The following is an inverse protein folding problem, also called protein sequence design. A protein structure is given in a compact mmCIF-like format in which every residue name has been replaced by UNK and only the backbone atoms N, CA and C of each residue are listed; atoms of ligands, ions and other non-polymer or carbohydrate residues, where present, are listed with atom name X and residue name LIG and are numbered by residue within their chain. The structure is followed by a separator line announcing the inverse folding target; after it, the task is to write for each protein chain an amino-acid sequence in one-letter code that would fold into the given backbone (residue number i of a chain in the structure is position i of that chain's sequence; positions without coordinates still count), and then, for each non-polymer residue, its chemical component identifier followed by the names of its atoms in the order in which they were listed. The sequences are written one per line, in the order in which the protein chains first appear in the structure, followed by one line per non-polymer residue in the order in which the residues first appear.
data_IF_414195254390
#
_entry.id   IF_414195254390
#
_cell.length_a   1.000
_cell.length_b   1.000
_cell.length_c   1.000
_cell.angle_alpha   90.00
_cell.angle_beta   90.00
_cell.angle_gamma   90.00
#
_symmetry.space_group_name_H-M   'P 1'
#
loop_
_entity.id
_entity.type
_entity.pdbx_description
1 polymer ?
#
# COMPACT_ATOMS: atom_id res chain seq x y z
N UNK A 1 -21.83 -32.86 3.43
CA UNK A 1 -22.48 -31.59 3.57
C UNK A 1 -22.01 -30.33 2.74
N UNK A 2 -22.29 -29.76 1.86
CA UNK A 2 -21.43 -28.90 1.63
C UNK A 2 -21.85 -27.58 2.47
N UNK A 3 -20.95 -27.24 3.21
CA UNK A 3 -20.76 -25.72 4.26
C UNK A 3 -21.00 -24.14 3.40
N UNK A 4 -21.89 -24.15 3.15
CA UNK A 4 -22.15 -22.51 2.55
C UNK A 4 -22.34 -21.35 3.86
N UNK A 5 -21.51 -20.19 3.63
CA UNK A 5 -21.76 -19.15 4.53
C UNK A 5 -23.24 -18.51 3.81
N UNK A 6 -23.70 -17.99 4.77
CA UNK A 6 -25.30 -17.83 4.79
C UNK A 6 -24.97 -16.04 5.45
N UNK A 7 -24.94 -14.98 4.47
CA UNK A 7 -25.37 -13.83 4.76
C UNK A 7 -26.62 -13.37 4.64
N UNK A 8 -27.86 -12.95 5.51
CA UNK A 8 -28.70 -12.56 5.43
C UNK A 8 -28.76 -11.23 5.62
N UNK A 9 -28.66 -10.42 4.12
CA UNK A 9 -29.49 -8.91 4.82
C UNK A 9 -30.99 -9.30 4.72
N UNK A 10 -31.68 -7.75 5.03
CA UNK A 10 -33.06 -7.91 4.99
C UNK A 10 -33.53 -8.52 4.14
N UNK A 11 -32.89 -8.44 2.71
CA UNK A 11 -33.27 -8.45 1.23
C UNK A 11 -32.86 -9.80 0.48
N UNK A 12 -31.91 -10.29 0.90
CA UNK A 12 -30.75 -11.18 -0.13
C UNK A 12 -30.06 -11.77 0.96
N UNK A 13 -30.33 -13.24 0.24
CA UNK A 13 -29.36 -14.16 0.88
C UNK A 13 -28.08 -14.29 -0.16
N UNK A 14 -26.77 -14.33 0.74
CA UNK A 14 -25.72 -14.24 -0.76
C UNK A 14 -24.92 -15.95 0.58
N UNK A 15 -24.61 -17.04 -0.52
CA UNK A 15 -24.15 -18.41 0.36
C UNK A 15 -22.85 -17.87 -0.31
N UNK A 16 -21.81 -18.38 0.23
CA UNK A 16 -20.37 -18.87 -0.08
C UNK A 16 -19.74 -20.18 0.35
N UNK A 17 -19.32 -20.90 -0.63
CA UNK A 17 -18.83 -21.93 -0.27
C UNK A 17 -17.50 -21.99 0.30
N UNK A 18 -17.64 -22.69 1.47
CA UNK A 18 -16.31 -23.24 2.67
C UNK A 18 -15.45 -24.44 1.71
N UNK A 19 -14.26 -23.53 1.13
CA UNK A 19 -13.45 -24.26 0.19
C UNK A 19 -12.44 -24.91 2.33
N UNK A 20 -12.40 -25.90 2.31
CA UNK A 20 -11.77 -26.31 3.56
C UNK A 20 -10.37 -26.65 3.48
N UNK A 21 -9.96 -26.15 2.07
CA UNK A 21 -8.31 -26.62 1.72
C UNK A 21 -8.04 -25.29 1.61
N UNK A 22 -8.47 -23.83 1.79
CA UNK A 22 -8.70 -22.88 1.82
C UNK A 22 -7.33 -22.03 3.15
N UNK A 23 -7.80 -23.45 4.30
CA UNK A 23 -6.95 -22.91 5.74
C UNK A 23 -5.42 -22.66 5.89
N UNK A 24 -4.60 -22.57 4.69
CA UNK A 24 -2.83 -22.62 4.66
C UNK A 24 -2.92 -21.75 3.68
N UNK A 25 -3.70 -21.43 3.17
CA UNK A 25 -3.63 -20.32 1.87
C UNK A 25 -3.64 -18.67 2.63
N UNK A 26 -2.65 -17.79 1.98
CA UNK A 26 -2.90 -16.42 1.66
C UNK A 26 -3.60 -15.74 0.39
N UNK A 27 -4.33 -14.97 0.85
CA UNK A 27 -5.67 -14.63 0.00
C UNK A 27 -5.27 -13.19 0.50
N UNK A 28 -5.99 -12.92 -0.99
CA UNK A 28 -6.36 -11.38 -1.04
C UNK A 28 -7.71 -11.24 -1.12
N UNK A 29 -8.26 -10.32 -0.25
CA UNK A 29 -9.77 -10.53 -0.33
C UNK A 29 -10.54 -8.93 -1.01
N UNK A 30 -11.09 -8.67 -2.27
CA UNK A 30 -11.11 -7.24 -2.86
C UNK A 30 -12.14 -7.22 -3.06
N UNK A 31 -13.35 -5.98 -3.50
CA UNK A 31 -14.40 -5.65 -4.48
C UNK A 31 -14.49 -4.96 -5.26
N UNK A 32 -14.18 -5.54 -6.49
CA UNK A 32 -14.45 -4.78 -7.78
C UNK A 32 -15.78 -4.10 -8.57
N UNK A 33 -15.20 -2.73 -8.69
CA UNK A 33 -16.42 -2.17 -9.43
C UNK A 33 -16.06 -1.16 -10.34
N UNK A 34 -16.73 -1.21 -11.70
CA UNK A 34 -15.84 -0.42 -12.93
C UNK A 34 -14.35 -0.27 -13.16
N UNK A 35 -13.96 -1.69 -12.46
CA UNK A 35 -12.14 -1.80 -12.55
C UNK A 35 -11.78 -2.94 -13.74
N UNK A 36 -12.99 -3.44 -14.46
CA UNK A 36 -12.32 -4.60 -15.32
C UNK A 36 -11.44 -4.30 -16.09
N UNK A 37 -10.84 -3.13 -16.59
CA UNK A 37 -9.63 -2.72 -17.64
C UNK A 37 -8.35 -2.97 -16.64
N UNK A 38 -8.15 -3.10 -15.04
CA UNK A 38 -6.98 -3.35 -14.55
C UNK A 38 -6.66 -4.40 -13.44
N UNK A 39 -8.49 -4.83 -13.46
CA UNK A 39 -8.81 -6.20 -12.67
C UNK A 39 -7.62 -7.53 -12.56
N UNK A 40 -7.26 -7.67 -13.93
CA UNK A 40 -6.36 -8.67 -14.71
C UNK A 40 -4.79 -8.36 -13.83
N UNK A 41 -4.20 -7.36 -14.05
CA UNK A 41 -3.11 -6.27 -13.23
C UNK A 41 -2.86 -6.94 -12.21
N UNK A 42 -3.91 -6.47 -11.17
CA UNK A 42 -4.21 -6.86 -10.22
C UNK A 42 -4.07 -8.20 -9.49
N UNK A 43 -4.91 -8.97 -10.13
CA UNK A 43 -4.76 -10.52 -9.90
C UNK A 43 -3.17 -11.14 -9.94
N UNK A 44 -3.20 -10.56 -11.52
CA UNK A 44 -1.46 -11.33 -11.81
C UNK A 44 -0.07 -10.35 -10.67
N UNK A 45 -0.09 -9.04 -10.06
CA UNK A 45 0.15 -8.65 -8.88
C UNK A 45 0.31 -9.25 -7.59
N UNK A 46 -0.76 -9.86 -7.13
CA UNK A 46 -0.97 -10.18 -6.07
C UNK A 46 -0.53 -11.99 -6.09
N UNK A 47 -0.83 -12.46 -7.03
CA UNK A 47 -0.40 -14.17 -7.57
C UNK A 47 1.63 -14.04 -7.46
N UNK A 48 1.39 -12.93 -8.24
CA UNK A 48 3.17 -12.66 -8.09
C UNK A 48 3.71 -12.65 -7.20
N UNK A 49 3.26 -11.54 -6.15
CA UNK A 49 4.16 -11.49 -4.65
C UNK A 49 3.81 -12.94 -3.57
N UNK A 50 2.98 -13.51 -4.02
CA UNK A 50 2.86 -15.06 -3.42
C UNK A 50 2.07 -15.26 -2.86
N UNK A 51 0.64 -14.48 -2.41
CA UNK A 51 -0.63 -14.76 -2.29
C UNK A 51 -1.14 -16.01 -3.37
N UNK A 52 -1.97 -17.07 -2.96
CA UNK A 52 -2.57 -18.16 -3.43
C UNK A 52 -4.19 -18.04 -4.09
N UNK A 53 -4.50 -17.02 -3.73
CA UNK A 53 -5.72 -17.06 -4.23
C UNK A 53 -6.95 -15.71 -3.86
N UNK A 54 -7.05 -15.27 -5.01
CA UNK A 54 -8.00 -13.67 -5.04
C UNK A 54 -9.60 -13.84 -4.62
N UNK A 55 -10.32 -13.61 -3.72
CA UNK A 55 -11.43 -13.53 -3.23
C UNK A 55 -12.05 -12.33 -3.92
N UNK A 56 -12.73 -12.30 -4.94
CA UNK A 56 -13.15 -11.12 -5.52
C UNK A 56 -14.71 -10.47 -5.52
N UNK A 57 -15.67 -9.85 -4.72
CA UNK A 57 -17.30 -9.62 -4.71
C UNK A 57 -16.63 -8.46 -6.07
N UNK A 58 -17.26 -9.09 -7.02
CA UNK A 58 -18.21 -8.63 -8.11
C UNK A 58 -19.02 -7.37 -8.08
N UNK A 59 -19.28 -6.27 -7.54
CA UNK A 59 -20.19 -5.24 -7.39
C UNK A 59 -20.46 -4.73 -8.66
N UNK A 60 -19.86 -5.05 -9.92
CA UNK A 60 -20.41 -4.35 -11.25
C UNK A 60 -21.99 -4.21 -11.67
N UNK A 61 -21.97 -3.51 -12.80
CA UNK A 61 -23.65 -3.74 -13.23
C UNK A 61 -23.60 -4.61 -14.16
N UNK A 62 -22.55 -5.33 -14.31
CA UNK A 62 -22.49 -6.38 -15.32
C UNK A 62 -21.11 -7.49 -15.30
N UNK A 63 -21.27 -8.18 -15.97
CA UNK A 63 -20.65 -9.96 -15.85
C UNK A 63 -19.45 -9.99 -16.51
N UNK A 64 -18.99 -9.17 -17.02
CA UNK A 64 -17.62 -8.90 -17.62
C UNK A 64 -16.29 -9.87 -16.82
N UNK A 65 -16.37 -9.47 -15.62
CA UNK A 65 -15.13 -10.04 -14.95
C UNK A 65 -14.70 -11.44 -14.64
N UNK A 66 -15.91 -12.73 -15.28
CA UNK A 66 -15.99 -14.21 -15.52
C UNK A 66 -15.38 -14.18 -16.15
N UNK A 67 -15.84 -13.08 -17.64
CA UNK A 67 -14.76 -13.17 -18.95
C UNK A 67 -13.28 -12.64 -19.09
N UNK A 68 -13.13 -12.04 -18.09
CA UNK A 68 -11.85 -11.58 -17.86
C UNK A 68 -11.05 -12.34 -17.53
N UNK A 69 -11.75 -13.07 -16.50
CA UNK A 69 -10.74 -13.85 -15.15
C UNK A 69 -10.70 -15.29 -15.46
N UNK A 70 -11.51 -15.37 -16.63
CA UNK A 70 -11.84 -17.16 -16.92
C UNK A 70 -10.97 -18.24 -16.48
N UNK A 71 -9.37 -17.70 -16.86
CA UNK A 71 -8.30 -19.00 -16.75
C UNK A 71 -7.56 -18.83 -15.39
N UNK A 72 -8.19 -17.88 -14.57
CA UNK A 72 -8.17 -17.91 -13.14
C UNK A 72 -8.79 -18.29 -12.73
N UNK A 73 -10.31 -18.44 -12.61
CA UNK A 73 -11.21 -19.15 -12.26
C UNK A 73 -11.01 -20.82 -12.22
N UNK A 74 -11.08 -21.19 -13.74
CA UNK A 74 -10.62 -22.30 -14.15
C UNK A 74 -9.07 -22.92 -13.34
N UNK A 75 -8.23 -22.12 -13.17
CA UNK A 75 -7.14 -22.74 -12.18
C UNK A 75 -7.85 -22.68 -10.58
N UNK A 76 -8.58 -22.49 -10.16
CA UNK A 76 -9.04 -22.25 -8.64
C UNK A 76 -7.90 -21.03 -7.92
N UNK A 77 -7.37 -20.25 -8.47
CA UNK A 77 -6.43 -18.98 -8.32
C UNK A 77 -7.58 -17.73 -7.76
N UNK A 78 -8.54 -17.61 -9.13
CA UNK A 78 -9.73 -16.33 -8.37
C UNK A 78 -10.82 -16.90 -8.48
N UNK A 79 -11.77 -16.84 -7.24
CA UNK A 79 -13.21 -16.94 -6.87
C UNK A 79 -13.69 -15.51 -6.58
N UNK A 80 -14.56 -15.65 -7.45
CA UNK A 80 -15.79 -14.91 -7.59
C UNK A 80 -17.00 -14.57 -7.14
N UNK A 81 -17.45 -13.43 -6.50
CA UNK A 81 -18.93 -13.70 -5.57
C UNK A 81 -19.49 -12.69 -6.09
N UNK A 82 -20.90 -12.95 -6.67
CA UNK A 82 -21.95 -12.06 -7.54
C UNK A 82 -22.14 -11.33 -6.80
N UNK A 83 -22.44 -9.69 -6.76
CA UNK A 83 -22.24 -8.70 -6.05
C UNK A 83 -23.32 -8.08 -6.27
N UNK A 84 -23.46 -7.89 -7.84
CA UNK A 84 -24.42 -7.08 -8.71
C UNK A 84 -25.65 -6.77 -8.08
N UNK A 85 -25.92 -5.53 -8.26
CA UNK A 85 -27.49 -4.61 -7.49
C UNK A 85 -27.40 -4.85 -5.94
N UNK A 86 -26.17 -4.67 -5.46
CA UNK A 86 -25.68 -4.50 -3.90
C UNK A 86 -25.25 -3.05 -4.38
N UNK A 87 -26.01 -1.70 -3.35
CA UNK A 87 -25.50 -1.11 -3.99
C UNK A 87 -23.81 -0.86 -2.89
N UNK A 88 -23.69 -0.20 -2.06
CA UNK A 88 -22.41 -0.02 -1.33
C UNK A 88 -22.35 -1.70 -0.13
N UNK A 89 -21.73 -2.47 -0.84
CA UNK A 89 -21.74 -3.98 -0.58
C UNK A 89 -19.92 -4.38 0.14
N UNK A 90 -19.26 -2.93 -0.28
CA UNK A 90 -17.46 -3.89 0.00
C UNK A 90 -17.57 -3.81 1.66
N UNK A 91 -18.07 -3.00 2.90
CA UNK A 91 -17.73 -3.40 3.77
C UNK A 91 -17.91 -4.81 4.44
N UNK A 92 -19.42 -4.51 3.90
CA UNK A 92 -20.31 -5.98 4.54
C UNK A 92 -19.51 -6.88 4.06
N UNK A 93 -19.21 -7.10 2.64
CA UNK A 93 -18.38 -8.26 1.88
C UNK A 93 -17.25 -8.40 2.89
N UNK A 94 -16.32 -7.52 3.10
CA UNK A 94 -14.98 -7.80 4.15
C UNK A 94 -15.71 -8.34 5.71
N UNK A 95 -16.09 -7.77 6.39
CA UNK A 95 -16.75 -8.24 7.92
C UNK A 95 -17.29 -9.42 7.41
N UNK A 96 -18.26 -9.87 6.67
CA UNK A 96 -18.77 -11.42 6.84
C UNK A 96 -17.34 -12.03 6.16
N UNK A 97 -16.50 -12.12 5.27
CA UNK A 97 -15.06 -12.60 4.79
C UNK A 97 -14.34 -12.83 6.09
N UNK A 98 -14.31 -11.69 6.55
CA UNK A 98 -12.91 -11.86 7.91
C UNK A 98 -13.63 -12.87 8.88
N UNK A 99 -14.77 -12.48 9.56
CA UNK A 99 -15.60 -13.57 10.74
C UNK A 99 -15.72 -14.92 10.22
N UNK A 100 -15.91 -15.27 9.06
CA UNK A 100 -16.65 -16.70 8.90
C UNK A 100 -15.41 -17.14 7.77
N UNK A 101 -14.01 -16.54 7.33
CA UNK A 101 -13.32 -16.98 6.07
C UNK A 101 -12.59 -18.32 6.61
N UNK A 102 -12.15 -18.67 5.60
CA UNK A 102 -11.49 -20.11 6.01
C UNK A 102 -9.88 -19.50 5.30
N UNK A 103 -8.79 -19.37 6.08
CA UNK A 103 -7.42 -18.76 5.39
C UNK A 103 -6.67 -18.33 6.45
N UNK A 104 -4.97 -18.41 5.96
CA UNK A 104 -3.81 -18.70 6.93
C UNK A 104 -3.72 -17.13 7.40
N UNK A 105 -4.14 -16.36 5.88
CA UNK A 105 -4.06 -15.09 6.24
C UNK A 105 -4.57 -14.22 4.99
N UNK A 106 -5.33 -13.34 5.10
CA UNK A 106 -5.93 -12.65 4.20
C UNK A 106 -6.23 -11.00 4.32
N UNK A 107 -5.62 -10.33 3.17
CA UNK A 107 -4.95 -8.75 2.90
C UNK A 107 -6.89 -8.73 2.25
N UNK A 108 -6.89 -7.42 2.94
CA UNK A 108 -8.25 -6.83 2.05
C UNK A 108 -7.77 -5.70 1.84
N UNK A 109 -7.63 -5.43 0.58
CA UNK A 109 -7.32 -4.18 -0.73
C UNK A 109 -8.26 -3.80 -1.74
N UNK A 110 -8.31 -2.32 -1.97
CA UNK A 110 -9.52 -2.27 -2.97
C UNK A 110 -8.63 -2.79 -4.46
N UNK A 111 -8.89 -2.96 -5.23
CA UNK A 111 -8.71 -3.26 -6.62
C UNK A 111 -7.92 -2.16 -7.17
N UNK A 112 -7.80 -1.04 -6.67
CA UNK A 112 -6.89 0.07 -7.37
C UNK A 112 -5.46 0.24 -6.27
N UNK A 113 -5.45 -0.82 -5.26
CA UNK A 113 -3.87 -0.61 -4.72
C UNK A 113 -3.06 -1.79 -4.69
N UNK A 114 -1.87 -1.50 -4.82
CA UNK A 114 -0.81 -2.82 -5.16
C UNK A 114 0.34 -2.27 -4.03
N UNK A 115 0.23 -3.31 -3.02
CA UNK A 115 1.60 -3.80 -2.25
C UNK A 115 3.03 -3.90 -2.54
N UNK A 116 3.30 -2.73 -2.39
CA UNK A 116 5.22 -3.01 -2.25
C UNK A 116 5.66 -3.38 -0.84
N UNK A 117 6.80 -4.51 -0.96
CA UNK A 117 7.26 -4.88 0.27
C UNK A 117 8.71 -4.26 -0.34
N UNK A 118 9.56 -3.85 0.62
CA UNK A 118 10.73 -3.03 0.60
C UNK A 118 11.38 -4.27 0.69
N UNK A 119 11.61 -5.31 1.60
CA UNK A 119 12.65 -6.22 1.25
C UNK A 119 12.61 -7.39 1.17
N UNK A 120 11.40 -8.34 1.51
CA UNK A 120 11.09 -9.20 0.74
C UNK A 120 10.50 -9.41 -0.67
N UNK A 121 10.55 -10.29 -1.08
CA UNK A 121 9.65 -10.66 -2.71
C UNK A 121 8.58 -11.56 -2.69
N UNK A 122 8.55 -12.12 -1.57
CA UNK A 122 7.26 -13.20 -1.26
C UNK A 122 6.68 -12.66 -0.23
N UNK A 123 5.16 -12.71 -0.39
CA UNK A 123 4.42 -12.35 1.36
C UNK A 123 4.56 -13.23 2.12
N UNK A 124 4.64 -14.66 1.95
CA UNK A 124 4.92 -15.39 2.67
C UNK A 124 5.91 -15.55 3.89
N UNK A 125 7.14 -15.33 3.33
CA UNK A 125 8.09 -14.89 4.00
C UNK A 125 8.76 -13.62 4.44
N UNK A 126 7.82 -12.06 4.08
CA UNK A 126 7.15 -11.38 5.20
C UNK A 126 6.86 -11.87 6.50
N UNK A 127 5.07 -12.21 6.13
CA UNK A 127 4.45 -12.65 7.27
C UNK A 127 4.53 -13.59 8.29
N UNK A 128 5.13 -14.32 7.60
CA UNK A 128 6.30 -15.57 8.37
C UNK A 128 6.79 -14.69 9.70
N UNK A 129 7.73 -13.69 9.75
CA UNK A 129 8.38 -12.68 10.82
C UNK A 129 7.26 -12.43 11.16
N UNK A 130 6.01 -12.19 11.12
CA UNK A 130 5.16 -11.40 11.68
C UNK A 130 3.93 -12.20 12.86
N UNK A 131 4.31 -11.82 14.45
CA UNK A 131 3.90 -12.27 15.58
C UNK A 131 2.15 -11.78 15.87
N UNK A 132 1.91 -10.74 15.36
CA UNK A 132 0.48 -9.58 15.52
C UNK A 132 -0.08 -10.79 14.50
N UNK A 133 -1.47 -10.24 14.96
CA UNK A 133 -2.63 -11.32 14.27
C UNK A 133 -3.26 -10.08 12.74
N UNK A 134 -2.75 -8.70 13.11
CA UNK A 134 -3.03 -7.77 12.04
C UNK A 134 -1.94 -7.06 11.69
N UNK A 135 -1.40 -6.90 10.55
CA UNK A 135 -0.48 -6.01 10.11
C UNK A 135 -1.01 -5.15 8.95
N UNK A 136 -0.75 -3.69 9.04
CA UNK A 136 -1.31 -2.63 8.38
C UNK A 136 -0.49 -2.14 7.45
N UNK A 137 -0.79 -1.40 6.33
CA UNK A 137 0.61 -0.93 4.92
C UNK A 137 -0.35 0.75 5.24
N UNK A 138 0.23 1.67 5.14
CA UNK A 138 0.20 2.80 4.26
C UNK A 138 -0.04 2.90 3.30
N UNK A 139 -0.91 4.13 2.77
CA UNK A 139 -0.76 4.57 1.59
C UNK A 139 0.61 4.78 0.72
N UNK A 140 0.39 5.25 -0.52
CA UNK A 140 1.34 6.25 -0.84
C UNK A 140 0.20 6.14 -2.08
N UNK A 141 -0.17 7.79 -2.21
CA UNK A 141 -1.03 8.00 -3.51
C UNK A 141 -0.33 8.04 -4.72
N UNK A 142 -0.76 7.65 -5.52
CA UNK A 142 0.20 8.17 -7.12
C UNK A 142 -0.99 8.83 -8.00
N UNK A 143 -0.57 9.84 -8.33
CA UNK A 143 -1.25 10.81 -8.94
C UNK A 143 -0.90 10.16 -10.37
N UNK A 144 -2.17 11.17 -11.04
CA UNK A 144 -2.26 10.84 -12.80
C UNK A 144 -1.19 10.96 -13.65
N UNK A 145 0.18 11.72 -13.30
CA UNK A 145 1.45 12.38 -14.09
C UNK A 145 1.19 13.31 -15.06
N UNK A 146 0.58 14.21 -15.34
CA UNK A 146 -0.15 14.52 -16.65
C UNK A 146 -1.03 13.51 -17.74
N UNK A 147 -1.39 12.73 -17.42
CA UNK A 147 -1.94 12.01 -18.27
C UNK A 147 -3.49 12.23 -18.17
N UNK A 148 -3.93 13.04 -19.48
CA UNK A 148 -5.77 13.31 -19.16
C UNK A 148 -6.51 12.34 -19.65
N UNK A 149 -5.98 11.31 -20.95
CA UNK A 149 -6.88 10.42 -21.09
C UNK A 149 -6.16 9.32 -21.42
N UNK A 150 -7.85 8.31 -21.09
CA UNK A 150 -6.99 7.23 -21.13
C UNK A 150 -6.12 6.77 -22.10
N UNK A 151 -5.17 5.37 -21.57
CA UNK A 151 -4.39 4.55 -22.74
C UNK A 151 -4.51 3.35 -22.28
N UNK A 152 -4.16 2.46 -23.04
CA UNK A 152 -4.26 1.37 -22.84
C UNK A 152 -1.98 1.05 -22.21
N UNK A 153 -2.07 -0.38 -21.14
CA UNK A 153 -1.11 -0.75 -20.37
C UNK A 153 -1.22 -0.41 -19.12
N UNK A 154 -0.52 -1.10 -17.92
CA UNK A 154 -0.40 -1.29 -16.90
C UNK A 154 -0.68 -0.12 -16.14
N UNK A 155 -1.34 0.25 -15.36
CA UNK A 155 -1.78 1.19 -14.37
C UNK A 155 -0.44 1.47 -13.68
N UNK A 156 0.54 0.60 -12.81
CA UNK A 156 1.67 0.98 -12.27
C UNK A 156 3.10 1.72 -13.80
N UNK A 157 3.12 1.17 -14.68
CA UNK A 157 3.87 1.85 -15.51
C UNK A 157 3.26 2.88 -15.99
N UNK A 158 1.95 3.24 -16.10
CA UNK A 158 1.23 4.55 -16.36
C UNK A 158 1.17 5.56 -15.34
N UNK A 159 1.41 5.34 -14.53
CA UNK A 159 1.32 6.78 -13.44
C UNK A 159 2.55 6.10 -12.60
N UNK A 160 3.67 6.40 -12.58
CA UNK A 160 5.10 6.25 -11.85
C UNK A 160 5.18 6.99 -10.89
N UNK A 161 4.76 7.81 -10.67
CA UNK A 161 5.24 8.73 -9.89
C UNK A 161 4.29 9.09 -8.39
N UNK A 162 4.48 8.77 -7.36
CA UNK A 162 3.61 9.32 -5.95
C UNK A 162 3.45 11.01 -6.04
N UNK A 163 2.03 11.18 -5.43
CA UNK A 163 1.32 12.10 -5.17
C UNK A 163 2.56 12.84 -3.86
N UNK A 164 2.77 14.08 -4.21
CA UNK A 164 4.24 14.40 -3.30
C UNK A 164 3.61 15.87 -2.54
N UNK A 165 3.99 16.20 -1.24
CA UNK A 165 5.42 15.22 -0.63
C UNK A 165 4.29 14.21 0.19
N UNK A 166 5.42 13.01 0.22
CA UNK A 166 5.06 11.91 0.43
C UNK A 166 4.06 12.11 1.97
N UNK A 167 5.29 12.49 2.59
CA UNK A 167 5.38 12.62 4.38
C UNK A 167 3.29 12.83 4.13
N UNK A 168 3.27 14.46 3.78
CA UNK A 168 2.36 15.35 4.57
C UNK A 168 1.49 15.59 3.44
N UNK A 169 1.16 14.55 2.85
CA UNK A 169 -0.07 14.00 1.82
C UNK A 169 -1.23 13.41 2.80
N UNK A 170 -2.41 13.81 2.88
CA UNK A 170 -3.23 14.03 4.13
C UNK A 170 -3.74 12.07 3.98
N UNK A 171 -3.99 12.04 2.37
CA UNK A 171 -4.42 10.59 2.19
C UNK A 171 -3.42 9.35 2.22
N UNK A 172 -2.14 10.42 2.50
CA UNK A 172 -0.91 8.76 3.22
C UNK A 172 -1.08 8.62 4.51
N UNK A 173 -1.83 8.96 5.39
CA UNK A 173 -2.11 8.24 6.42
C UNK A 173 -2.94 7.26 6.73
N UNK A 174 -4.01 6.93 5.57
CA UNK A 174 -4.48 5.64 5.97
C UNK A 174 -3.98 5.09 5.74
N UNK A 175 -4.15 3.74 6.13
CA UNK A 175 -3.91 1.90 5.63
C UNK A 175 -4.59 1.12 5.00
N UNK A 176 -4.43 -0.40 4.83
CA UNK A 176 -5.26 -1.32 4.53
C UNK A 176 -4.76 -2.47 5.42
N UNK A 177 -5.03 -3.34 5.64
CA UNK A 177 -4.85 -4.62 6.67
C UNK A 177 -4.52 -6.00 6.05
N UNK A 178 -4.12 -6.56 6.39
CA UNK A 178 -3.68 -8.05 6.36
C UNK A 178 -3.79 -9.00 7.84
N UNK A 179 -4.59 -9.71 7.68
CA UNK A 179 -5.19 -10.59 8.75
C UNK A 179 -4.88 -11.96 9.32
N UNK A 180 -4.18 -12.55 10.54
CA UNK A 180 -4.06 -14.09 10.45
C UNK A 180 -5.20 -14.27 10.61
N UNK A 181 -5.82 -15.90 9.64
CA UNK A 181 -6.79 -16.35 9.99
C UNK A 181 -6.97 -17.20 11.24
N UNK A 182 -8.26 -17.94 11.68
CA UNK A 182 -7.63 -19.11 12.91
C UNK A 182 -9.51 -18.74 13.14
N UNK A 183 -9.88 -20.18 13.39
CA UNK A 183 -11.49 -20.29 14.12
C UNK A 183 -11.51 -19.19 15.38
N UNK A 184 -12.16 -18.81 15.32
CA UNK A 184 -13.06 -17.50 16.48
C UNK A 184 -11.97 -16.61 16.90
N UNK A 185 -11.36 -15.96 16.23
CA UNK A 185 -10.40 -15.30 16.62
C UNK A 185 -10.92 -13.99 16.31
N UNK A 186 -12.38 -13.65 14.95
CA UNK A 186 -12.48 -12.50 14.43
C UNK A 186 -13.84 -12.69 14.94
N UNK A 187 -14.79 -13.30 15.73
CA UNK A 187 -16.54 -13.87 15.84
C UNK A 187 -16.99 -12.00 16.00
N UNK A 188 -17.81 -11.67 15.56
CA UNK A 188 -18.41 -10.35 15.32
C UNK A 188 -17.99 -9.05 15.29
N UNK A 189 -16.53 -9.30 14.02
CA UNK A 189 -15.77 -8.25 13.49
C UNK A 189 -16.61 -7.54 12.56
N UNK A 190 -16.44 -6.79 12.26
CA UNK A 190 -16.86 -5.84 11.58
C UNK A 190 -15.63 -4.44 11.21
N UNK A 191 -15.75 -4.03 10.06
CA UNK A 191 -14.84 -3.37 9.27
C UNK A 191 -15.50 -1.91 9.84
N UNK A 192 -14.38 -0.84 9.73
CA UNK A 192 -14.41 0.21 9.44
C UNK A 192 -14.09 1.00 8.23
N UNK A 193 -15.24 0.96 7.36
CA UNK A 193 -14.42 1.99 6.37
C UNK A 193 -14.15 0.55 4.93
N UNK A 194 -13.99 -0.40 5.43
CA UNK A 194 -12.58 -0.83 4.39
C UNK A 194 -11.56 -1.09 4.76
N UNK A 195 -11.11 -0.17 6.23
CA UNK A 195 -9.61 -0.14 6.37
C UNK A 195 -9.17 -1.09 7.42
N UNK A 196 -10.41 -1.40 8.45
CA UNK A 196 -9.54 -2.16 9.30
C UNK A 196 -10.97 -2.53 10.13
N UNK A 197 -10.15 -4.16 10.74
CA UNK A 197 -11.35 -5.00 11.35
C UNK A 197 -11.69 -4.30 12.95
N UNK A 198 -12.29 -3.95 13.21
CA UNK A 198 -12.54 -3.51 14.74
C UNK A 198 -12.85 -5.10 15.63
N UNK A 199 -12.26 -5.05 16.04
CA UNK A 199 -12.02 -6.69 16.71
C UNK A 199 -12.33 -6.87 18.00
N UNK A 200 -12.79 -7.78 18.99
CA UNK A 200 -12.84 -7.81 20.43
C UNK A 200 -11.17 -7.39 21.02
N UNK A 201 -11.38 -7.36 22.17
CA UNK A 201 -9.67 -7.01 22.92
C UNK A 201 -8.92 -8.10 22.86
N UNK A 202 -8.48 -9.08 22.27
CA UNK A 202 -7.72 -9.73 22.33
C UNK A 202 -6.61 -9.56 21.15
N UNK A 203 -6.98 -8.87 20.13
CA UNK A 203 -6.23 -8.65 19.08
C UNK A 203 -5.17 -8.11 18.72
N UNK A 204 -3.98 -8.37 18.20
CA UNK A 204 -2.69 -7.49 18.19
C UNK A 204 -2.18 -7.02 16.74
N UNK A 205 -1.95 -5.95 16.86
CA UNK A 205 -1.92 -4.89 15.68
C UNK A 205 -0.39 -4.63 15.36
N UNK A 206 -0.02 -4.61 14.23
CA UNK A 206 1.31 -4.33 13.94
C UNK A 206 1.06 -2.84 12.37
N UNK A 207 1.94 -1.85 12.49
CA UNK A 207 1.61 -0.85 11.19
C UNK A 207 3.17 -0.96 10.59
N UNK A 208 3.30 -0.93 9.50
CA UNK A 208 4.32 -1.06 8.71
C UNK A 208 5.46 -1.72 9.12
N UNK A 209 5.34 -3.17 9.95
CA UNK A 209 5.94 -4.68 10.24
C UNK A 209 6.78 -3.93 11.58
N UNK A 210 6.72 -3.10 11.84
CA UNK A 210 8.06 -2.38 12.53
C UNK A 210 7.36 -1.78 13.80
N UNK A 211 6.43 -1.60 13.64
CA UNK A 211 5.52 -0.94 15.43
C UNK A 211 4.46 -1.93 15.73
N UNK A 212 4.72 -2.43 16.67
CA UNK A 212 3.57 -3.49 17.83
C UNK A 212 2.69 -1.90 18.16
N UNK A 213 1.38 -2.14 17.53
CA UNK A 213 0.29 -1.26 18.59
C UNK A 213 -0.29 -2.05 19.47
N UNK A 214 0.04 -1.29 20.47
CA UNK A 214 -1.42 -1.97 21.58
C UNK A 214 -2.88 -0.91 21.15
N UNK A 215 -3.96 -1.54 21.56
CA UNK A 215 -5.50 -1.12 21.10
C UNK A 215 -5.42 0.12 21.46
N UNK A 216 -4.74 1.41 20.63
CA UNK A 216 -4.89 2.60 20.38
C UNK A 216 -6.10 3.31 19.29
N UNK A 217 -6.45 4.51 19.69
CA UNK A 217 -7.31 5.92 18.70
C UNK A 217 -6.76 5.41 17.42
N UNK A 218 -5.40 5.86 16.84
CA UNK A 218 -4.84 5.42 15.67
C UNK A 218 -5.26 4.35 15.01
N UNK A 219 -5.65 2.88 15.60
CA UNK A 219 -5.74 1.79 14.81
C UNK A 219 -7.98 1.85 14.50
N UNK A 220 -8.21 2.56 15.72
CA UNK A 220 -9.32 2.68 15.16
C UNK A 220 -10.33 3.97 14.29
N UNK A 221 -8.99 4.95 14.79
CA UNK A 221 -9.20 5.96 13.06
C UNK A 221 -8.80 5.56 11.60
N UNK A 222 -8.17 4.24 11.52
CA UNK A 222 -7.91 3.88 10.12
C UNK A 222 -6.45 4.69 9.77
N UNK A 223 -5.99 5.76 10.60
CA UNK A 223 -5.03 6.23 10.41
C UNK A 223 -3.82 6.48 10.79
N UNK A 224 -2.40 6.65 10.19
CA UNK A 224 -1.13 6.26 11.11
C UNK A 224 -0.50 7.53 10.84
N UNK A 225 0.13 8.18 11.69
CA UNK A 225 0.86 9.61 11.40
C UNK A 225 2.17 9.79 12.55
N UNK A 226 3.24 9.62 11.88
CA UNK A 226 3.93 9.60 10.65
C UNK A 226 3.79 8.68 9.92
N UNK A 227 2.92 8.14 8.43
CA UNK A 227 3.11 7.09 8.21
C UNK A 227 4.24 5.97 7.89
N UNK A 228 3.95 4.61 7.82
CA UNK A 228 5.30 3.59 8.57
C UNK A 228 5.59 3.01 7.47
N UNK A 229 6.10 3.50 6.34
CA UNK A 229 7.39 2.84 4.89
C UNK A 229 7.98 1.56 4.88
N UNK A 230 8.58 1.51 6.03
CA UNK A 230 10.06 0.76 6.29
C UNK A 230 9.87 -0.85 5.82
N UNK A 231 8.61 -1.14 5.60
CA UNK A 231 8.92 -2.81 5.41
C UNK A 231 8.06 -3.05 4.03
N UNK A 232 7.17 -2.05 3.75
CA UNK A 232 6.11 -1.53 2.94
C UNK A 232 5.17 -0.74 3.08
N UNK A 233 4.79 -1.02 1.40
CA UNK A 233 3.19 0.65 1.26
C UNK A 233 2.34 0.45 0.59
N UNK A 234 1.52 0.20 0.19
CA UNK A 234 0.17 0.12 -0.67
C UNK A 234 0.19 1.59 -1.46
N UNK A 235 0.52 0.98 -2.93
CA UNK A 235 0.35 2.18 -3.92
C UNK A 235 -0.82 2.20 -4.45
N UNK A 236 -1.50 3.70 -4.31
CA UNK A 236 -2.97 3.81 -4.05
C UNK A 236 -3.44 4.60 -5.82
N UNK A 237 -3.72 3.58 -6.83
CA UNK A 237 -3.89 4.84 -7.91
C UNK A 237 -5.56 4.84 -8.15
N UNK A 238 -6.08 5.96 -7.12
CA UNK A 238 -7.34 6.50 -7.06
C UNK A 238 -7.68 7.17 -8.02
N UNK A 239 -7.15 8.47 -8.72
CA UNK A 239 -7.51 8.80 -9.67
C UNK A 239 -7.25 8.75 -10.56
N UNK A 240 -6.02 7.91 -11.20
CA UNK A 240 -5.68 7.94 -12.74
C UNK A 240 -5.44 8.68 -13.34
N UNK A 241 -6.01 8.37 -14.95
CA UNK A 241 -6.10 9.82 -16.02
C UNK A 241 -7.29 10.31 -15.82
N UNK A 242 -7.82 11.89 -16.47
CA UNK A 242 -9.13 12.67 -16.11
C UNK A 242 -10.13 11.53 -16.56
N UNK A 243 -10.00 11.18 -17.92
CA UNK A 243 -11.25 10.17 -18.50
C UNK A 243 -11.85 9.04 -17.39
N UNK A 244 -10.88 8.09 -16.62
CA UNK A 244 -11.12 6.84 -15.93
C UNK A 244 -11.31 8.35 -14.18
N UNK A 245 -10.89 9.55 -13.94
CA UNK A 245 -11.39 10.04 -12.86
C UNK A 245 -12.66 10.40 -12.85
N UNK A 246 -13.23 10.94 -13.82
CA UNK A 246 -14.87 11.32 -14.46
C UNK A 246 -15.47 10.00 -14.66
N UNK A 247 -15.09 8.83 -15.45
CA UNK A 247 -15.74 7.52 -14.81
C UNK A 247 -15.66 6.93 -13.52
N UNK A 248 -14.79 7.14 -12.80
CA UNK A 248 -14.95 6.95 -11.34
C UNK A 248 -15.71 7.59 -10.35
N UNK A 249 -15.73 8.73 -10.46
CA UNK A 249 -16.35 9.69 -10.11
C UNK A 249 -17.70 9.66 -10.69
N UNK A 250 -18.52 9.21 -11.33
CA UNK A 250 -19.68 9.05 -11.89
C UNK A 250 -20.64 8.04 -11.76
N UNK A 251 -20.18 7.31 -11.07
CA UNK A 251 -20.31 5.94 -10.22
C UNK A 251 -20.83 6.03 -8.97
N UNK A 252 -20.44 7.15 -8.33
CA UNK A 252 -20.18 7.55 -6.99
C UNK A 252 -19.22 6.32 -5.65
N UNK A 253 -19.23 6.83 -4.81
CA UNK A 253 -18.46 6.23 -3.41
C UNK A 253 -19.19 4.79 -3.47
N UNK A 254 -17.85 4.00 -2.65
CA UNK A 254 -19.08 2.18 -1.97
C UNK A 254 -19.54 3.00 -1.26
N UNK A 255 -19.90 3.66 -0.42
CA UNK A 255 -21.06 3.94 0.82
C UNK A 255 -22.06 4.71 -0.16
N UNK A 256 -22.08 5.02 -1.28
CA UNK A 256 -23.60 5.61 -1.67
C UNK A 256 -23.55 7.32 -2.12
N UNK A 257 -22.54 7.67 -0.80
CA UNK A 257 -22.59 9.10 -1.26
C UNK A 257 -22.05 9.62 -2.59
N UNK A 258 -22.51 10.64 -3.22
CA UNK A 258 -22.75 11.44 -4.52
C UNK A 258 -20.72 11.72 -4.31
N UNK A 259 -20.24 11.26 -5.51
CA UNK A 259 -18.70 11.85 -5.46
C UNK A 259 -18.91 13.35 -5.91
N UNK A 260 -19.06 14.09 -5.36
CA UNK A 260 -18.56 15.61 -5.61
C UNK A 260 -17.56 15.21 -6.62
N UNK A 261 -17.08 15.15 -7.46
CA UNK A 261 -15.76 15.19 -8.46
C UNK A 261 -15.60 16.18 -9.21
N UNK A 262 -14.61 16.70 -7.59
CA UNK A 262 -14.43 17.92 -7.95
C UNK A 262 -13.12 17.91 -8.84
N UNK A 263 -13.21 19.07 -10.48
CA UNK A 263 -12.19 19.39 -10.90
C UNK A 263 -10.87 19.74 -10.10
N UNK A 264 -10.80 19.92 -9.32
CA UNK A 264 -10.01 20.77 -8.17
C UNK A 264 -9.24 19.46 -7.49
N UNK A 265 -9.56 18.35 -7.09
CA UNK A 265 -9.11 17.20 -6.61
C UNK A 265 -8.36 16.46 -7.51
N UNK A 266 -8.84 16.14 -8.73
CA UNK A 266 -8.33 15.51 -9.87
C UNK A 266 -6.71 16.54 -10.37
N UNK A 267 -6.85 17.57 -10.13
CA UNK A 267 -5.82 18.87 -11.00
C UNK A 267 -4.89 18.91 -9.55
N UNK A 268 -5.04 19.00 -8.77
CA UNK A 268 -4.03 18.84 -7.47
C UNK A 268 -3.25 17.52 -7.39
N UNK A 269 -3.46 16.56 -7.35
CA UNK A 269 -2.76 15.35 -7.79
C UNK A 269 -2.05 14.88 -8.68
N UNK A 270 -2.68 15.86 -9.91
CA UNK A 270 -2.14 15.77 -11.13
C UNK A 270 -0.96 16.77 -11.24
N UNK A 271 -0.78 18.07 -10.30
CA UNK A 271 -0.05 18.87 -10.21
C UNK A 271 1.23 18.83 -9.08
N UNK A 272 0.49 17.61 -8.12
CA UNK A 272 1.78 17.22 -6.98
C UNK A 272 2.46 15.66 -7.75
N UNK A 273 2.17 14.93 -8.92
CA UNK A 273 2.29 14.21 -9.27
C UNK A 273 3.43 14.39 -10.78
N UNK A 274 3.27 15.23 -11.19
CA UNK A 274 4.82 15.67 -12.06
C UNK A 274 5.96 15.69 -11.65
N UNK A 275 6.83 15.20 -12.05
CA UNK A 275 8.37 15.60 -11.68
C UNK A 275 8.69 16.63 -11.92
N UNK A 276 9.22 17.12 -10.57
CA UNK A 276 9.85 18.40 -10.64
C UNK A 276 11.00 18.31 -11.07
N UNK A 277 11.10 18.61 -12.39
CA UNK A 277 13.02 18.50 -13.05
C UNK A 277 13.58 19.66 -12.17
N UNK A 278 14.72 19.57 -11.47
CA UNK A 278 16.19 19.20 -10.99
C UNK A 278 15.83 20.32 -10.12
N UNK A 279 15.23 21.16 -9.54
CA UNK A 279 15.37 22.42 -8.44
C UNK A 279 15.88 21.68 -7.38
N UNK A 280 15.70 20.26 -6.86
CA UNK A 280 16.20 20.06 -5.44
C UNK A 280 17.60 19.92 -5.85
N UNK A 281 18.28 19.61 -7.35
CA UNK A 281 19.68 19.67 -7.08
C UNK A 281 20.34 20.04 -6.69
N UNK A 282 20.16 21.67 -6.92
CA UNK A 282 21.03 22.52 -6.74
C UNK A 282 20.93 22.90 -5.43
N UNK A 283 20.09 22.26 -4.45
CA UNK A 283 20.46 22.75 -2.78
C UNK A 283 20.84 21.67 -2.33
N UNK A 284 21.45 20.50 -2.38
CA UNK A 284 21.90 19.34 -1.39
C UNK A 284 24.02 19.59 -1.81
N UNK A 285 23.95 20.06 -3.33
CA UNK A 285 25.35 20.20 -3.54
C UNK A 285 26.50 21.07 -3.37
N UNK A 286 25.99 22.05 -2.41
CA UNK A 286 26.82 22.69 -1.72
C UNK A 286 27.13 22.84 -0.45
N UNK A 287 28.15 21.94 -0.42
CA UNK A 287 28.88 21.29 0.77
C UNK A 287 29.37 22.34 2.08
N UNK A 288 29.38 23.94 1.31
CA UNK A 288 30.01 25.02 2.21
C UNK A 288 28.43 25.18 3.39
N UNK A 289 27.44 24.73 2.62
CA UNK A 289 26.52 25.41 3.92
C UNK A 289 25.22 24.32 4.27
N UNK A 290 25.78 23.80 5.33
CA UNK A 290 25.71 22.49 6.09
C UNK A 290 24.51 23.09 7.36
N UNK A 291 24.33 24.34 7.02
CA UNK A 291 23.60 25.30 7.93
C UNK A 291 21.63 25.74 7.18
N UNK A 292 21.83 25.44 6.54
CA UNK A 292 20.65 25.64 5.25
C UNK A 292 20.13 24.26 4.76
N UNK A 293 18.92 23.83 5.55
CA UNK A 293 18.28 22.84 5.16
C UNK A 293 17.09 23.68 4.09
N UNK A 294 16.86 23.32 2.56
CA UNK A 294 15.69 24.01 2.20
C UNK A 294 14.55 24.75 3.36
N UNK A 295 14.50 25.81 3.40
CA UNK A 295 13.07 25.89 4.10
C UNK A 295 11.83 24.92 4.63
N UNK A 296 11.66 24.41 3.18
CA UNK A 296 10.32 23.75 2.69
C UNK A 296 10.68 22.27 3.46
N UNK A 297 11.64 21.65 3.55
CA UNK A 297 12.71 20.53 4.51
C UNK A 297 12.91 20.80 5.69
N UNK A 298 13.13 21.21 6.01
CA UNK A 298 13.21 22.02 7.74
C UNK A 298 11.90 22.54 7.88
N UNK A 299 11.12 23.12 7.03
CA UNK A 299 9.70 23.07 8.17
C UNK A 299 8.76 22.32 7.71
N UNK A 300 9.43 20.94 6.89
CA UNK A 300 8.65 19.59 7.16
C UNK A 300 9.26 19.09 8.22
N UNK A 301 10.71 19.02 8.85
CA UNK A 301 11.41 18.31 10.10
C UNK A 301 11.06 18.70 11.23
N UNK A 302 10.51 20.01 10.96
CA UNK A 302 10.73 21.09 12.13
C UNK A 302 9.01 20.99 13.07
N UNK A 303 7.85 20.53 11.96
CA UNK A 303 6.96 20.61 12.10
C UNK A 303 6.56 19.10 12.40
N UNK A 304 7.54 17.98 12.57
CA UNK A 304 7.10 16.42 13.20
C UNK A 304 8.83 16.64 14.38
N UNK A 305 8.26 17.03 15.33
CA UNK A 305 9.13 16.89 16.35
C UNK A 305 9.74 15.48 16.41
N UNK A 306 9.88 15.22 15.64
CA UNK A 306 10.75 13.50 15.28
C UNK A 306 11.72 14.06 15.22
N UNK A 307 12.18 14.91 14.70
CA UNK A 307 13.77 15.11 14.54
C UNK A 307 14.35 16.04 15.11
N UNK A 308 14.37 16.08 16.48
CA UNK A 308 14.95 16.83 17.35
C UNK A 308 16.56 15.93 17.01
N UNK A 309 17.08 16.78 15.89
CA UNK A 309 18.66 16.42 15.91
C UNK A 309 19.18 17.23 17.29
N UNK A 310 19.55 16.65 18.12
CA UNK A 310 20.61 17.64 19.20
C UNK A 310 22.04 17.88 18.32
N UNK A 311 22.43 18.80 18.50
CA UNK A 311 23.37 19.65 18.01
C UNK A 311 24.90 19.14 18.27
N UNK A 312 24.84 17.78 19.21
CA UNK A 312 25.68 17.04 19.19
C UNK A 312 25.94 15.58 17.84
N UNK A 313 25.16 15.51 17.00
CA UNK A 313 25.25 14.84 16.10
C UNK A 313 24.88 15.17 14.65
N UNK A 314 26.30 16.14 14.81
CA UNK A 314 26.88 16.97 13.29
C UNK A 314 27.22 15.80 12.84
N UNK A 315 27.70 14.58 13.61
CA UNK A 315 28.14 13.29 12.18
C UNK A 315 26.64 12.63 11.65
N UNK A 316 25.79 12.75 12.08
CA UNK A 316 24.62 11.93 11.78
C UNK A 316 24.00 12.80 10.80
N UNK A 317 24.09 14.27 10.49
CA UNK A 317 23.68 15.08 9.44
C UNK A 317 25.22 15.36 8.14
N UNK A 318 26.14 15.02 8.35
CA UNK A 318 27.28 14.90 7.23
C UNK A 318 26.94 13.49 6.73
N UNK A 319 26.87 12.32 7.32
CA UNK A 319 26.23 10.92 6.19
C UNK A 319 24.88 11.43 5.99
N UNK A 320 23.94 12.28 6.24
CA UNK A 320 22.92 12.23 5.65
C UNK A 320 22.69 12.96 4.34
N UNK A 321 23.58 14.00 4.39
CA UNK A 321 24.46 14.84 3.55
C UNK A 321 24.71 14.03 2.06
N UNK A 322 26.05 13.32 2.43
CA UNK A 322 26.91 12.69 1.49
C UNK A 322 25.36 11.72 0.84
N UNK A 323 24.56 11.01 1.53
CA UNK A 323 23.45 10.24 1.26
C UNK A 323 23.10 10.76 -0.03
N UNK A 324 21.97 11.91 0.67
CA UNK A 324 21.47 12.98 -0.27
C UNK A 324 21.89 13.49 -1.51
N UNK A 325 23.18 13.90 -1.42
CA UNK A 325 24.36 13.95 -2.96
C UNK A 325 24.28 12.48 -3.90
N UNK A 326 24.63 11.43 -3.16
CA UNK A 326 24.96 10.24 -3.96
C UNK A 326 23.62 10.07 -4.36
N UNK A 327 22.22 9.85 -4.16
CA UNK A 327 21.20 9.68 -4.25
C UNK A 327 20.83 10.78 -5.34
N UNK A 328 21.44 11.94 -5.36
CA UNK A 328 21.02 13.13 -6.30
C UNK A 328 22.17 12.42 -8.02
N UNK A 329 23.20 12.16 -7.42
CA UNK A 329 23.70 11.88 -8.70
C UNK A 329 23.89 10.51 -9.34
N UNK A 330 22.82 9.61 -8.42
CA UNK A 330 22.93 8.15 -9.36
C UNK A 330 21.34 8.24 -9.86
N UNK A 331 21.23 7.03 -10.67
CA UNK A 331 20.05 6.74 -11.07
C UNK A 331 19.94 4.96 -11.04
N UNK A 332 18.97 3.86 -10.84
CA UNK A 332 18.90 3.20 -10.94
C UNK A 332 19.27 2.17 -9.89
N UNK A 333 19.65 2.84 -9.05
CA UNK A 333 21.12 2.02 -7.96
C UNK A 333 19.52 1.40 -7.04
N UNK A 334 20.08 0.66 -5.83
CA UNK A 334 19.15 0.21 -4.65
C UNK A 334 20.10 0.72 -3.66
N UNK A 335 19.52 1.53 -2.68
CA UNK A 335 19.91 1.94 -1.48
C UNK A 335 18.95 0.91 0.03
N UNK A 336 20.25 0.41 1.22
CA UNK A 336 19.57 -0.33 1.86
C UNK A 336 19.90 0.41 2.81
N UNK A 337 19.20 1.00 3.56
CA UNK A 337 19.63 1.25 5.27
C UNK A 337 19.23 0.21 6.25
N UNK A 338 20.46 -0.11 7.44
CA UNK A 338 20.18 -1.09 8.08
C UNK A 338 20.86 -0.56 9.83
N UNK A 339 19.99 0.77 9.81
CA UNK A 339 20.08 1.10 11.35
C UNK A 339 18.66 1.62 11.99
N UNK A 340 18.77 1.73 13.42
CA UNK A 340 17.38 2.07 14.21
C UNK A 340 17.58 3.21 14.25
N UNK A 341 18.47 4.00 14.22
CA UNK A 341 18.03 5.70 14.06
C UNK A 341 17.70 6.58 13.01
N UNK A 342 17.24 5.64 11.71
CA UNK A 342 16.35 6.03 10.56
C UNK A 342 15.11 6.00 11.55
N UNK A 343 13.95 6.75 11.24
CA UNK A 343 12.60 7.03 12.30
C UNK A 343 11.82 6.96 10.83
N UNK A 344 10.82 6.69 10.71
CA UNK A 344 10.11 6.76 9.79
C UNK A 344 9.55 7.76 8.77
N UNK A 345 9.75 9.41 9.48
CA UNK A 345 9.25 10.36 8.83
C UNK A 345 10.78 10.75 7.63
N UNK A 346 11.82 9.97 8.39
CA UNK A 346 13.43 10.30 7.65
C UNK A 346 13.33 9.58 6.11
N UNK A 347 13.21 8.07 7.14
CA UNK A 347 12.57 7.30 5.48
C UNK A 347 11.63 7.16 4.66
N UNK A 348 10.73 8.06 4.82
CA UNK A 348 9.61 8.33 3.98
C UNK A 348 10.50 9.78 2.67
N UNK A 349 11.01 10.44 3.41
CA UNK A 349 12.09 11.42 2.75
C UNK A 349 12.61 11.15 1.76
N UNK A 350 13.41 9.77 2.52
CA UNK A 350 14.22 9.23 1.55
C UNK A 350 13.79 8.26 0.39
N UNK A 351 12.70 8.09 1.07
CA UNK A 351 11.90 6.83 -0.25
C UNK A 351 11.34 8.12 -1.22
N UNK A 352 10.76 9.26 -1.16
CA UNK A 352 10.08 10.31 -1.91
C UNK A 352 11.46 10.50 -2.62
N UNK A 353 12.33 10.76 -1.94
CA UNK A 353 13.36 11.63 -2.95
C UNK A 353 14.06 10.44 -3.82
N UNK A 354 13.95 8.81 -3.22
CA UNK A 354 14.56 8.07 -4.37
C UNK A 354 13.21 7.56 -5.68
N UNK A 355 12.28 7.67 -5.27
CA UNK A 355 11.38 8.21 -6.33
C UNK A 355 11.81 9.22 -7.69
N UNK A 356 11.93 10.23 -6.98
CA UNK A 356 12.07 11.41 -8.03
C UNK A 356 13.67 11.13 -8.77
N UNK A 357 14.47 10.32 -7.96
CA UNK A 357 15.67 10.25 -8.97
C UNK A 357 15.65 8.67 -9.32
N UNK A 358 14.55 8.14 -9.56
CA UNK A 358 14.99 6.83 -10.21
C UNK A 358 15.46 6.01 -9.68
N UNK A 359 15.88 5.82 -8.21
CA UNK A 359 16.83 5.06 -7.28
C UNK A 359 15.29 4.30 -6.47
N UNK A 360 15.75 3.34 -5.70
CA UNK A 360 15.15 2.31 -4.79
C UNK A 360 16.26 2.71 -3.53
N UNK A 361 15.08 2.88 -2.30
CA UNK A 361 15.23 2.88 -0.83
C UNK A 361 14.74 1.98 -0.27
N UNK A 362 15.20 1.17 0.61
CA UNK A 362 14.76 -0.11 1.00
C UNK A 362 15.93 0.24 2.68
N UNK A 363 14.73 -0.31 3.56
CA UNK A 363 15.11 -0.44 4.84
C UNK A 363 15.06 -1.87 5.36
N UNK A 364 16.41 -2.66 5.96
CA UNK A 364 16.69 -3.82 6.31
C UNK A 364 16.99 -3.97 7.94
N UNK A 365 16.04 -4.77 8.57
CA UNK A 365 16.53 -4.55 10.01
C UNK A 365 17.95 -5.40 10.55
N UNK A 366 18.26 -6.39 9.60
CA UNK A 366 18.97 -6.99 10.27
C UNK A 366 19.59 -7.27 8.69
N UNK A 367 20.68 -8.85 8.85
CA UNK A 367 21.80 -9.28 7.73
C UNK A 367 20.84 -9.99 6.51
N UNK A 368 20.07 -10.93 7.38
CA UNK A 368 19.21 -11.92 6.56
C UNK A 368 18.18 -11.01 6.03
N UNK A 369 17.76 -9.64 6.15
CA UNK A 369 16.69 -8.63 5.04
C UNK A 369 17.72 -8.17 3.63
N UNK A 370 19.31 -7.84 4.49
CA UNK A 370 19.99 -7.48 3.45
C UNK A 370 20.47 -8.31 2.37
N UNK A 371 20.17 -9.42 2.64
CA UNK A 371 20.43 -10.49 1.72
C UNK A 371 18.89 -11.23 1.25
N UNK A 372 18.21 -10.90 1.74
CA UNK A 372 16.68 -11.21 0.91
C UNK A 372 16.27 -9.72 -0.24
N UNK A 373 16.56 -8.28 -0.13
CA UNK A 373 16.88 -7.36 -0.71
C UNK A 373 18.30 -7.55 -1.78
N UNK A 374 19.01 -8.47 -1.48
CA UNK A 374 19.95 -8.49 -2.87
C UNK A 374 19.12 -9.70 -3.57
N UNK A 375 18.71 -10.55 -3.26
CA UNK A 375 17.91 -11.19 -4.41
C UNK A 375 17.24 -10.99 -4.26
N UNK A 376 15.80 -10.17 -4.24
CA UNK A 376 14.90 -9.32 -4.81
C UNK A 376 15.16 -8.70 -6.02
N UNK A 377 16.52 -7.93 -5.97
CA UNK A 377 16.63 -6.83 -6.82
C UNK A 377 17.67 -7.02 -7.96
N UNK A 378 18.67 -8.44 -7.39
CA UNK A 378 20.09 -8.86 -8.44
C UNK A 378 19.32 -8.65 -9.85
N UNK A 379 18.28 -9.26 -9.90
CA UNK A 379 17.80 -9.94 -10.92
C UNK A 379 17.09 -9.34 -12.12
N UNK A 380 16.83 -7.88 -11.51
CA UNK A 380 16.92 -6.63 -12.78
C UNK A 380 17.80 -6.17 -12.38
N UNK A 381 18.23 -5.76 -13.97
CA UNK A 381 19.17 -4.90 -14.57
C UNK A 381 19.28 -3.80 -13.86
N UNK A 382 19.47 -3.57 -12.43
CA UNK A 382 19.92 -2.39 -11.57
C UNK A 382 21.31 -2.54 -10.99
N UNK A 383 21.49 -1.11 -10.94
CA UNK A 383 22.56 -0.82 -10.49
C UNK A 383 23.74 -1.12 -9.34
N UNK A 384 24.34 -0.54 -8.65
CA UNK A 384 25.08 -1.24 -7.68
C UNK A 384 24.40 -0.84 -6.23
N UNK A 385 24.42 -2.01 -5.44
CA UNK A 385 24.22 -2.00 -4.81
C UNK A 385 24.79 -0.64 -3.12
N UNK A 386 24.13 -0.04 -2.69
CA UNK A 386 24.70 0.62 -1.23
C UNK A 386 24.19 0.07 -0.07
N UNK A 387 24.91 -0.46 0.98
CA UNK A 387 24.74 -0.75 2.30
C UNK A 387 25.22 0.34 3.26
N UNK A 388 23.81 0.83 3.35
CA UNK A 388 24.23 2.26 4.51
C UNK A 388 23.70 1.53 6.10
N UNK A 389 25.68 1.46 6.49
CA UNK A 389 24.84 1.24 7.99
C UNK A 389 25.74 2.28 8.85
N UNK A 390 24.90 2.98 9.34
CA UNK A 390 25.25 4.57 10.27
C UNK A 390 24.88 4.10 11.53
N UNK A 391 25.38 2.81 12.14
CA UNK A 391 26.48 2.72 13.57
C UNK A 391 27.24 3.55 13.51
#
# INVERSE_FOLDING_TARGET
MEEFYHFKTNTIDVKFHKDPTDIDKYIVCTCARGENDYIEEFVNHYLNLGFDKIILCDNNDDDSLEGILKDYIANNTVEIFNCRGFGSFQVQFYSMFCSEGNYKWCAYFDADEFLELNVYSNIKDFLNTIHEDCISFNWIMFGPNGEYHQKEGKVQDRFPQPVKPILMYKENVFFKSILRGGKNRFENVWFNGSHVPICSNDVTYNIGGLCPVEHNAEYQSHTCFPPKYRCGYLKHYYTKSFDEWIKKSSRGWPDGTPTLATSNYFSCENYKSIPIQKQIHSLFIDNNHLQEFPNNLKGILDMYDVIQFNNSDKQVYALYSQFMSILASTTNHTFVFTNEHINDSLFAIFLEYGFETGNRVVFARNQDEVWYTYLKYSNKKAGTYYILDLR
#
